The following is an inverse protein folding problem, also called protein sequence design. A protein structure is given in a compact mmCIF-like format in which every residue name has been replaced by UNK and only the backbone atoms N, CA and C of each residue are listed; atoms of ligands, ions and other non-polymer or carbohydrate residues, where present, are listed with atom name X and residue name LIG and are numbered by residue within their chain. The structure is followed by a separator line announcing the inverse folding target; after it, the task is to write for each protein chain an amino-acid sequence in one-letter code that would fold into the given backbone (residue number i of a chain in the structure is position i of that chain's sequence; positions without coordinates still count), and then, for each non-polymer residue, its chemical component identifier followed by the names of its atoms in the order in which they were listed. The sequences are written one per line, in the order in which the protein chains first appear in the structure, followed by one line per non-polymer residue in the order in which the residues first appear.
data_IF_564258799771
#
_entry.id   IF_564258799771
#
_cell.length_a   1.000
_cell.length_b   1.000
_cell.length_c   1.000
_cell.angle_alpha   90.00
_cell.angle_beta   90.00
_cell.angle_gamma   90.00
#
_symmetry.space_group_name_H-M   'P 1'
#
loop_
_entity.id
_entity.type
_entity.pdbx_description
1 polymer ?
#
# COMPACT_ATOMS: atom_id res chain seq x y z
N UNK A 1 22.37 12.95 10.08
CA UNK A 1 21.35 12.39 9.14
C UNK A 1 22.39 11.49 8.05
N UNK A 2 22.55 10.47 9.13
CA UNK A 2 22.85 8.90 8.67
C UNK A 2 22.86 8.65 7.55
N UNK A 3 23.85 8.37 6.04
CA UNK A 3 22.96 7.76 4.94
C UNK A 3 23.20 6.51 4.64
N UNK A 4 22.49 5.57 5.01
CA UNK A 4 22.28 4.30 6.09
C UNK A 4 22.10 3.43 4.46
N UNK A 5 22.36 4.03 3.12
CA UNK A 5 22.15 2.82 2.13
C UNK A 5 23.10 2.65 0.98
N UNK A 6 23.94 3.04 0.82
CA UNK A 6 25.23 3.06 -0.16
C UNK A 6 25.73 1.58 -0.45
N UNK A 7 25.45 0.45 0.06
CA UNK A 7 25.31 -0.49 -0.16
C UNK A 7 23.83 -1.52 -0.53
N UNK A 8 23.78 -2.54 -1.08
CA UNK A 8 22.90 -3.19 -0.84
C UNK A 8 22.84 -4.76 -0.10
N UNK A 9 23.19 -3.95 1.34
CA UNK A 9 23.59 -4.74 2.19
C UNK A 9 22.78 -4.54 3.46
N UNK A 10 21.49 -4.17 3.24
CA UNK A 10 20.77 -4.15 4.57
C UNK A 10 20.31 -5.59 5.08
N UNK A 11 20.02 -5.89 6.14
CA UNK A 11 19.44 -6.82 6.69
C UNK A 11 18.47 -7.58 6.23
N UNK A 12 18.25 -8.62 5.73
CA UNK A 12 17.52 -9.27 4.97
C UNK A 12 16.80 -10.64 6.04
N UNK A 13 15.13 -11.12 6.00
CA UNK A 13 14.98 -12.47 6.36
C UNK A 13 14.67 -12.82 5.09
N UNK A 14 14.85 -14.70 4.84
CA UNK A 14 14.08 -14.93 3.90
C UNK A 14 13.04 -16.12 4.90
N UNK A 15 11.61 -16.18 3.81
CA UNK A 15 10.55 -17.46 4.99
C UNK A 15 9.94 -17.90 3.53
N UNK A 16 10.11 -19.42 3.51
CA UNK A 16 8.94 -19.88 2.73
C UNK A 16 7.94 -20.65 3.54
N UNK A 17 7.78 -20.05 4.71
CA UNK A 17 6.15 -20.74 5.03
C UNK A 17 5.28 -19.80 5.94
N UNK A 18 4.22 -19.75 5.01
CA UNK A 18 2.94 -19.08 4.62
C UNK A 18 2.68 -18.37 6.14
N UNK A 19 2.46 -17.15 6.72
CA UNK A 19 2.31 -16.04 7.77
C UNK A 19 0.61 -16.64 7.97
N UNK A 20 -0.13 -16.93 7.32
CA UNK A 20 -1.72 -17.19 8.18
C UNK A 20 -1.66 -18.44 8.30
N UNK A 21 -1.29 -19.51 8.00
CA UNK A 21 -1.22 -20.73 8.07
C UNK A 21 -0.16 -22.15 8.16
N UNK A 22 0.85 -21.31 8.39
CA UNK A 22 1.91 -22.12 8.62
C UNK A 22 2.57 -23.24 7.60
N UNK A 23 2.08 -23.40 6.59
CA UNK A 23 2.45 -24.03 5.90
C UNK A 23 3.26 -24.13 4.62
N UNK A 24 4.52 -25.07 4.34
CA UNK A 24 4.84 -24.48 3.18
C UNK A 24 4.76 -24.00 2.15
N UNK A 25 4.70 -22.66 1.41
CA UNK A 25 4.34 -22.49 0.18
C UNK A 25 5.38 -22.60 -1.09
N UNK A 26 5.03 -22.32 -2.10
CA UNK A 26 5.80 -22.45 -3.70
C UNK A 26 6.20 -21.01 -4.33
N UNK A 27 7.08 -21.49 -4.84
CA UNK A 27 7.77 -20.13 -5.51
C UNK A 27 7.30 -19.82 -7.01
N UNK A 28 6.36 -18.77 -6.91
CA UNK A 28 5.00 -18.42 -7.86
C UNK A 28 5.73 -17.30 -9.14
N UNK A 29 6.51 -16.50 -8.64
CA UNK A 29 6.97 -15.33 -9.52
C UNK A 29 8.27 -14.86 -9.00
N UNK A 30 9.49 -14.79 -9.47
CA UNK A 30 11.09 -14.38 -9.80
C UNK A 30 10.58 -13.09 -9.93
N UNK A 31 11.40 -12.13 -9.05
CA UNK A 31 11.82 -10.73 -9.62
C UNK A 31 13.49 -10.51 -8.98
N UNK A 32 13.73 -10.57 -9.75
CA UNK A 32 15.71 -10.34 -9.72
C UNK A 32 15.60 -8.91 -9.61
N UNK A 33 16.57 -8.34 -8.54
CA UNK A 33 16.69 -7.03 -8.60
C UNK A 33 15.96 -5.92 -8.23
N UNK A 34 14.76 -6.26 -7.80
CA UNK A 34 14.01 -5.83 -7.63
C UNK A 34 14.08 -4.44 -6.87
N UNK A 35 13.74 -3.21 -7.30
CA UNK A 35 13.63 -2.02 -6.74
C UNK A 35 13.32 -1.84 -5.18
N UNK A 36 13.90 -1.01 -3.97
CA UNK A 36 13.09 -0.72 -3.22
C UNK A 36 12.26 0.50 -3.65
N UNK A 37 10.81 0.91 -3.03
CA UNK A 37 10.42 1.84 -3.03
C UNK A 37 10.45 3.07 -2.13
N UNK A 38 10.17 4.59 -2.46
CA UNK A 38 9.88 5.58 -1.52
C UNK A 38 11.84 6.25 -0.57
N UNK A 39 12.74 6.07 -1.58
CA UNK A 39 13.99 6.39 -1.10
C UNK A 39 14.63 7.21 -2.44
N UNK A 40 14.85 8.78 -1.89
CA UNK A 40 15.31 9.79 -2.32
C UNK A 40 17.01 9.99 -1.87
N UNK A 41 17.91 10.55 -3.32
CA UNK A 41 18.85 11.13 -2.90
C UNK A 41 19.11 12.24 -3.70
N UNK A 42 20.13 12.96 -3.05
CA UNK A 42 20.82 14.11 -3.78
C UNK A 42 22.55 13.74 -4.41
N UNK A 43 22.88 12.32 -4.41
CA UNK A 43 23.80 12.11 -4.87
C UNK A 43 23.68 11.74 -6.68
N UNK A 44 24.66 12.29 -7.32
CA UNK A 44 25.12 12.05 -8.83
C UNK A 44 24.76 10.54 -8.83
N UNK A 45 24.15 10.31 -10.55
CA UNK A 45 24.13 9.26 -10.42
C UNK A 45 25.39 8.58 -10.93
N UNK A 46 26.40 9.33 -10.66
CA UNK A 46 28.09 8.87 -10.90
C UNK A 46 28.26 7.75 -9.79
N UNK A 47 28.00 8.07 -8.59
CA UNK A 47 27.87 7.27 -7.33
C UNK A 47 27.26 5.85 -7.63
N UNK A 48 26.50 5.14 -8.74
CA UNK A 48 26.02 4.38 -9.04
C UNK A 48 24.18 4.57 -8.68
N UNK A 49 23.65 3.12 -9.03
CA UNK A 49 22.13 3.14 -8.47
C UNK A 49 22.59 2.28 -7.20
N UNK A 50 21.55 1.95 -6.76
CA UNK A 50 21.89 1.10 -5.48
C UNK A 50 20.22 0.79 -4.76
N UNK A 51 19.51 -0.08 -3.93
CA UNK A 51 18.62 -0.51 -3.71
C UNK A 51 18.07 -1.56 -4.29
N UNK A 52 18.79 -2.24 -4.73
CA UNK A 52 17.91 -3.27 -5.74
C UNK A 52 17.96 -4.98 -5.00
N UNK A 53 16.94 -5.62 -4.80
CA UNK A 53 17.13 -6.66 -3.64
C UNK A 53 16.18 -7.54 -4.64
N UNK A 54 17.00 -8.74 -4.66
CA UNK A 54 16.12 -10.10 -5.41
C UNK A 54 14.83 -10.27 -4.53
N UNK A 55 13.85 -10.27 -4.89
CA UNK A 55 12.56 -11.12 -4.64
C UNK A 55 11.87 -12.03 -5.12
N UNK A 56 11.17 -12.97 -4.27
CA UNK A 56 10.05 -13.95 -4.74
C UNK A 56 8.73 -13.70 -4.54
N UNK A 57 7.69 -13.86 -4.88
CA UNK A 57 6.71 -14.23 -4.55
C UNK A 57 6.10 -16.01 -4.48
N UNK A 58 5.58 -16.11 -3.50
CA UNK A 58 5.50 -16.94 -3.14
C UNK A 58 3.92 -17.46 -2.93
N UNK A 59 3.24 -18.67 -3.34
CA UNK A 59 1.89 -18.94 -2.75
C UNK A 59 1.22 -20.27 -2.19
N UNK A 60 0.74 -19.99 -1.58
CA UNK A 60 -0.09 -21.16 -0.34
C UNK A 60 -0.99 -21.46 -0.68
N UNK A 61 -1.03 -22.49 -1.43
CA UNK A 61 -2.58 -23.35 -2.03
C UNK A 61 -3.14 -23.80 -1.05
N UNK A 62 -2.98 -23.89 0.33
CA UNK A 62 -3.44 -24.42 1.09
C UNK A 62 -4.69 -23.39 1.94
N UNK A 63 -4.11 -21.93 1.71
CA UNK A 63 -5.40 -21.05 1.73
C UNK A 63 -5.30 -19.74 1.15
N UNK A 64 -4.74 -20.04 0.19
CA UNK A 64 -4.50 -19.06 -1.28
C UNK A 64 -4.15 -17.80 -0.37
N UNK A 65 -2.92 -17.48 -0.11
CA UNK A 65 -2.24 -16.47 0.16
C UNK A 65 -0.85 -16.32 -0.53
N UNK A 66 -0.90 -14.80 -1.01
CA UNK A 66 0.31 -14.47 -1.76
C UNK A 66 0.70 -13.94 -0.60
N UNK A 67 3.05 -13.97 -0.75
CA UNK A 67 3.07 -12.94 -0.04
C UNK A 67 4.57 -12.99 -0.54
N UNK A 68 5.51 -12.25 0.04
CA UNK A 68 7.02 -11.58 -0.09
C UNK A 68 7.88 -12.80 0.49
N UNK A 69 8.90 -13.45 -0.09
CA UNK A 69 10.13 -14.12 0.38
C UNK A 69 11.25 -13.55 1.20
N UNK A 70 11.32 -12.13 0.48
CA UNK A 70 12.44 -11.31 1.05
C UNK A 70 12.19 -10.58 2.12
N UNK A 71 12.08 -9.67 3.15
CA UNK A 71 11.55 -9.61 4.33
C UNK A 71 13.10 -8.68 4.26
N UNK A 72 12.77 -7.22 4.22
CA UNK A 72 13.93 -6.15 4.37
C UNK A 72 13.54 -5.40 5.65
N UNK A 73 14.24 -5.21 6.94
CA UNK A 73 14.27 -4.94 8.01
C UNK A 73 13.12 -3.80 7.95
N UNK A 74 11.55 -3.95 8.34
CA UNK A 74 10.68 -3.03 8.43
C UNK A 74 11.08 -1.38 9.04
N UNK A 75 11.89 -1.38 10.35
CA UNK A 75 12.35 0.05 10.75
C UNK A 75 13.49 0.55 9.94
N UNK A 76 14.13 0.35 8.62
CA UNK A 76 14.81 1.21 8.26
C UNK A 76 13.66 1.30 7.05
N UNK A 77 13.02 0.71 6.63
CA UNK A 77 11.89 1.33 5.48
C UNK A 77 11.31 2.45 5.67
N UNK A 78 10.56 2.43 7.05
CA UNK A 78 9.65 3.20 7.59
C UNK A 78 10.37 4.67 8.45
N UNK A 79 11.57 4.67 9.10
CA UNK A 79 12.34 4.97 9.43
C UNK A 79 12.85 6.61 8.31
N UNK A 80 12.27 6.62 7.11
CA UNK A 80 12.48 7.35 5.79
C UNK A 80 11.05 7.62 5.44
N UNK A 81 10.16 6.94 5.93
CA UNK A 81 8.82 7.72 5.44
C UNK A 81 8.37 8.66 5.58
N UNK A 82 8.31 9.22 4.30
CA UNK A 82 7.78 10.80 4.09
C UNK A 82 6.60 10.91 3.94
N UNK A 83 5.64 9.76 3.88
CA UNK A 83 4.53 9.69 2.56
C UNK A 83 3.33 9.84 3.78
N UNK A 84 2.05 11.13 3.99
CA UNK A 84 1.26 11.61 4.83
C UNK A 84 0.02 11.42 4.03
N UNK A 85 -0.77 10.73 4.55
CA UNK A 85 -1.96 10.55 3.33
C UNK A 85 -3.18 11.17 3.16
N UNK A 86 -3.06 12.83 4.25
CA UNK A 86 -3.87 13.64 3.44
C UNK A 86 -3.17 14.39 2.39
N UNK A 87 -1.81 14.17 1.38
CA UNK A 87 -1.24 14.24 0.42
C UNK A 87 -1.79 13.84 -1.14
N UNK A 88 -2.30 12.24 -0.33
CA UNK A 88 -2.89 11.46 -1.58
C UNK A 88 -4.60 11.59 -1.61
N UNK A 89 -4.80 12.13 -2.73
CA UNK A 89 -6.37 11.84 -3.42
C UNK A 89 -7.17 10.61 -3.30
N UNK A 90 -6.27 9.62 -3.62
CA UNK A 90 -6.61 8.12 -4.07
C UNK A 90 -6.94 7.52 -2.39
N UNK A 91 -5.81 8.02 -1.35
CA UNK A 91 -6.02 7.64 0.03
C UNK A 91 -7.15 8.26 0.76
N UNK A 92 -7.01 9.20 0.64
CA UNK A 92 -8.56 10.05 1.29
C UNK A 92 -9.92 9.71 1.12
N UNK A 93 -9.91 9.30 -0.42
CA UNK A 93 -11.24 8.68 -1.80
C UNK A 93 -11.49 7.53 -0.46
N UNK A 94 -10.64 6.26 -0.88
CA UNK A 94 -10.36 5.13 0.03
C UNK A 94 -11.27 4.98 1.35
N UNK A 95 -10.13 6.10 2.19
CA UNK A 95 -10.67 5.86 3.47
C UNK A 95 -12.15 6.58 3.66
N UNK A 96 -12.43 7.69 2.77
CA UNK A 96 -14.16 8.28 2.73
C UNK A 96 -14.97 6.87 2.70
N UNK A 97 -14.56 6.30 1.96
CA UNK A 97 -15.57 4.94 1.39
C UNK A 97 -15.51 3.59 2.58
N UNK A 98 -14.24 3.96 3.29
CA UNK A 98 -14.25 2.84 4.32
C UNK A 98 -14.95 3.56 5.49
N UNK A 99 -15.09 4.55 5.80
CA UNK A 99 -15.87 5.62 7.09
C UNK A 99 -17.78 5.45 6.23
N UNK A 100 -17.70 4.84 5.43
CA UNK A 100 -19.15 4.97 4.65
C UNK A 100 -19.38 3.39 5.22
N UNK A 101 -18.38 2.14 4.37
CA UNK A 101 -18.75 1.13 4.84
C UNK A 101 -19.10 0.97 6.95
N UNK A 102 -18.13 1.64 7.44
CA UNK A 102 -18.54 1.80 8.87
C UNK A 102 -19.94 1.66 9.09
N UNK A 103 -20.13 3.34 8.92
CA UNK A 103 -21.39 4.21 9.01
C UNK A 103 -22.60 2.97 8.33
N UNK A 104 -22.79 2.09 7.81
CA UNK A 104 -23.24 1.78 7.07
C UNK A 104 -24.09 0.32 7.69
N UNK A 105 -22.78 -0.36 8.63
CA UNK A 105 -23.19 -0.99 8.81
C UNK A 105 -23.05 -1.40 10.68
N UNK A 106 -23.00 0.02 11.38
CA UNK A 106 -23.42 0.03 12.83
C UNK A 106 -24.16 1.32 13.09
N UNK A 107 -24.79 1.47 14.06
CA UNK A 107 -24.81 3.06 14.73
C UNK A 107 -24.06 3.46 15.58
N UNK A 108 -23.04 4.46 15.10
CA UNK A 108 -22.08 5.20 16.15
C UNK A 108 -22.44 5.28 17.16
N UNK A 109 -23.81 5.50 17.68
CA UNK A 109 -24.15 6.30 18.96
C UNK A 109 -23.82 4.84 20.08
N UNK A 110 -23.79 3.52 19.63
CA UNK A 110 -23.72 2.66 20.91
C UNK A 110 -22.11 2.52 21.09
N UNK A 111 -20.86 3.60 20.39
CA UNK A 111 -20.02 3.19 20.82
C UNK A 111 -18.89 4.10 21.49
N UNK A 112 -18.28 4.75 22.30
CA UNK A 112 -17.70 5.74 22.86
C UNK A 112 -16.40 5.71 22.30
N UNK A 113 -15.34 4.80 21.56
CA UNK A 113 -14.46 5.01 20.59
C UNK A 113 -14.18 4.25 19.70
N UNK A 114 -13.32 5.04 19.13
CA UNK A 114 -12.37 4.37 17.66
C UNK A 114 -10.50 4.30 17.90
N UNK A 115 -10.29 3.38 18.12
CA UNK A 115 -8.81 2.82 17.89
C UNK A 115 -8.64 3.08 16.53
N UNK A 116 -7.43 3.79 15.59
CA UNK A 116 -6.97 3.19 14.55
C UNK A 116 -5.54 2.75 14.89
N UNK A 117 -5.26 1.69 14.13
CA UNK A 117 -4.01 1.35 14.42
C UNK A 117 -2.90 1.02 12.72
N UNK A 118 -1.66 2.11 12.86
CA UNK A 118 -1.75 2.08 12.06
C UNK A 118 -2.56 3.63 11.23
N UNK A 119 -3.00 3.89 11.95
CA UNK A 119 -3.37 5.68 11.69
C UNK A 119 -2.64 6.95 11.26
N UNK A 120 -1.46 6.81 10.94
CA UNK A 120 -0.65 7.68 10.36
C UNK A 120 -0.58 9.06 10.86
N UNK A 121 -1.51 10.35 10.05
CA UNK A 121 -1.44 11.35 10.33
C UNK A 121 -3.01 11.50 10.68
N UNK A 122 -3.40 10.75 11.12
CA UNK A 122 -5.28 10.69 11.79
C UNK A 122 -6.20 11.63 10.44
N UNK A 123 -5.53 11.35 9.71
CA UNK A 123 -6.68 11.38 8.71
C UNK A 123 -8.11 11.16 8.55
N UNK A 124 -8.07 9.61 8.93
CA UNK A 124 -8.85 8.73 8.88
C UNK A 124 -9.56 9.37 10.04
N UNK A 125 -9.24 9.20 11.40
CA UNK A 125 -9.67 9.81 12.84
C UNK A 125 -10.19 10.93 12.52
N UNK A 126 -10.16 11.75 11.79
CA UNK A 126 -10.41 13.39 11.21
C UNK A 126 -11.52 14.01 10.68
N UNK A 127 -12.21 12.51 10.43
CA UNK A 127 -13.34 12.00 9.46
C UNK A 127 -14.82 12.00 10.89
N UNK A 128 -13.94 11.20 11.83
CA UNK A 128 -15.19 11.17 12.94
C UNK A 128 -15.02 11.96 13.87
N UNK A 129 -14.01 13.43 13.56
CA UNK A 129 -13.93 14.75 14.95
C UNK A 129 -15.66 15.42 15.32
N UNK A 130 -16.05 15.81 16.27
CA UNK A 130 -17.54 15.53 16.38
C UNK A 130 -18.39 14.74 17.08
N UNK A 131 -18.27 13.44 16.03
CA UNK A 131 -19.10 12.09 15.94
C UNK A 131 -18.66 11.21 17.13
N UNK A 132 -18.18 10.87 17.51
CA UNK A 132 -17.42 10.72 18.44
C UNK A 132 -16.54 11.02 19.66
N UNK A 133 -16.61 10.42 20.85
CA UNK A 133 -16.06 11.23 21.49
C UNK A 133 -14.53 11.12 22.00
N UNK A 134 -14.00 9.73 21.91
CA UNK A 134 -12.42 9.42 22.20
C UNK A 134 -12.24 8.67 20.37
N UNK A 135 -10.93 9.71 20.23
CA UNK A 135 -10.46 8.62 19.08
C UNK A 135 -9.08 9.04 19.32
N UNK A 136 -8.82 7.51 19.08
CA UNK A 136 -7.13 7.29 19.20
C UNK A 136 -6.33 6.94 18.04
N UNK A 137 -5.37 7.30 17.76
CA UNK A 137 -4.19 6.95 16.89
C UNK A 137 -2.83 6.37 17.63
N UNK A 138 -2.85 5.15 16.64
CA UNK A 138 -1.98 4.03 17.27
C UNK A 138 -0.74 4.15 16.45
N UNK A 139 0.75 5.23 15.73
CA UNK A 139 1.49 5.00 14.93
C UNK A 139 2.61 5.31 15.40
N UNK A 140 3.79 4.43 14.76
CA UNK A 140 4.81 5.50 14.95
C UNK A 140 5.45 6.52 14.54
N UNK A 141 4.39 7.13 13.93
CA UNK A 141 4.71 8.50 13.01
C UNK A 141 3.17 9.15 13.47
N UNK A 142 2.70 9.03 14.34
CA UNK A 142 1.55 9.68 14.65
C UNK A 142 1.10 11.06 14.95
N UNK A 143 0.42 11.71 13.74
CA UNK A 143 0.56 13.28 14.48
C UNK A 143 -1.20 13.62 13.70
N UNK A 144 -2.04 14.56 14.37
CA UNK A 144 -3.25 14.86 14.14
C UNK A 144 -3.35 16.60 14.06
N UNK A 145 -4.07 17.07 13.05
CA UNK A 145 -4.31 18.63 13.53
C UNK A 145 -5.28 18.74 14.45
N UNK A 146 -6.45 17.74 14.67
CA UNK A 146 -7.40 17.90 15.93
C UNK A 146 -6.62 18.03 17.42
N UNK A 147 -7.03 18.43 18.18
CA UNK A 147 -6.86 18.34 19.91
C UNK A 147 -7.30 17.24 20.60
N UNK A 148 -8.75 17.09 19.75
CA UNK A 148 -9.36 15.53 20.43
C UNK A 148 -9.36 14.14 20.27
N UNK A 149 -7.89 14.23 19.12
CA UNK A 149 -7.58 12.96 18.70
C UNK A 149 -6.27 12.35 19.93
N UNK A 150 -6.44 11.48 20.54
CA UNK A 150 -5.44 10.94 21.41
C UNK A 150 -4.32 10.16 20.46
N UNK A 151 -2.83 10.40 20.86
CA UNK A 151 -1.40 10.42 20.19
C UNK A 151 -1.08 9.32 20.56
N UNK A 152 -0.50 7.86 20.45
CA UNK A 152 0.45 7.29 20.73
C UNK A 152 1.45 6.51 19.85
N UNK A 153 2.44 8.05 19.89
CA UNK A 153 3.70 7.81 18.89
C UNK A 153 4.42 6.32 19.42
N UNK A 154 3.90 5.30 18.44
CA UNK A 154 4.74 4.14 19.40
C UNK A 154 4.38 3.15 17.90
N UNK A 155 4.67 1.91 18.14
CA UNK A 155 4.26 0.36 17.79
C UNK A 155 3.41 0.23 18.40
N UNK A 156 2.10 -0.62 17.47
CA UNK A 156 1.25 -1.13 17.41
C UNK A 156 1.31 -2.24 19.27
N UNK A 157 2.68 -2.87 19.05
CA UNK A 157 3.54 -3.94 19.94
C UNK A 157 3.65 -3.03 21.28
N UNK A 158 3.77 -2.15 21.96
CA UNK A 158 4.03 -1.73 22.72
C UNK A 158 3.11 -0.56 23.25
N UNK A 159 1.94 -0.55 22.54
CA UNK A 159 1.04 -0.44 23.42
C UNK A 159 -0.27 -1.38 24.05
N UNK A 160 -0.59 -0.98 25.16
CA UNK A 160 -1.47 -2.10 25.68
C UNK A 160 -3.10 -1.47 25.72
N UNK A 161 -3.55 -2.17 24.68
CA UNK A 161 -4.58 -1.71 24.58
C UNK A 161 -6.05 -2.00 25.63
N UNK A 162 -5.77 -2.71 26.59
CA UNK A 162 -6.59 -2.62 27.33
C UNK A 162 -6.65 -1.74 28.71
N UNK A 163 -5.60 -0.95 28.56
CA UNK A 163 -5.64 0.44 29.35
C UNK A 163 -6.48 1.64 28.14
N UNK A 164 -7.01 0.99 27.36
CA UNK A 164 -7.60 1.89 26.23
C UNK A 164 -8.87 1.52 26.70
N UNK A 165 -9.48 1.38 28.46
CA UNK A 165 -11.05 0.99 28.35
C UNK A 165 -11.85 2.05 28.48
N UNK A 166 -13.07 1.87 27.79
CA UNK A 166 -14.55 2.82 27.96
C UNK A 166 -15.45 1.75 28.42
N UNK A 167 -15.86 3.05 28.82
CA UNK A 167 -17.81 2.24 29.32
C UNK A 167 -18.50 1.74 28.72
N UNK A 168 -18.37 2.32 27.20
CA UNK A 168 -19.23 1.30 25.79
C UNK A 168 -18.47 0.70 25.51
N UNK A 169 -18.95 0.34 24.28
CA UNK A 169 -18.05 -1.12 22.85
C UNK A 169 -16.93 0.27 22.07
N UNK A 170 -15.99 -0.45 21.62
CA UNK A 170 -15.20 0.15 21.26
C UNK A 170 -14.93 -0.50 19.85
N UNK A 171 -14.78 0.55 18.82
CA UNK A 171 -14.38 0.69 17.13
C UNK A 171 -12.57 0.45 17.10
N UNK A 172 -12.47 -0.79 16.73
CA UNK A 172 -11.27 -1.02 16.46
C UNK A 172 -10.71 -0.69 14.73
N UNK A 173 -10.42 0.05 14.53
CA UNK A 173 -9.50 0.06 12.72
C UNK A 173 -8.52 -0.14 12.50
N UNK A 174 -7.95 -0.80 11.04
CA UNK A 174 -6.68 -0.44 10.74
C UNK A 174 -6.73 -0.33 9.53
N UNK A 175 -6.11 0.38 8.45
CA UNK A 175 -6.46 0.70 7.42
C UNK A 175 -4.93 0.44 6.66
N UNK A 176 -4.33 -0.21 5.46
CA UNK A 176 -3.50 -0.56 4.93
C UNK A 176 -2.06 -0.59 5.80
N UNK A 177 -2.02 -1.75 6.73
CA UNK A 177 -1.22 -1.73 8.04
C UNK A 177 -0.78 -3.41 7.68
N UNK A 178 -1.72 -4.11 7.97
CA UNK A 178 -1.40 -5.46 8.16
C UNK A 178 -1.11 -6.18 6.82
N UNK A 179 -0.70 -5.82 5.75
CA UNK A 179 -0.25 -6.21 4.13
C UNK A 179 1.46 -5.79 4.98
N UNK A 180 1.93 -5.05 5.57
CA UNK A 180 3.31 -4.75 6.12
C UNK A 180 4.16 -5.52 7.12
N UNK A 181 2.78 -6.31 7.71
CA UNK A 181 3.55 -6.90 8.82
C UNK A 181 4.60 -7.98 8.17
N UNK A 182 5.71 -8.48 8.61
CA UNK A 182 6.19 -10.14 8.31
C UNK A 182 5.19 -10.96 9.08
N UNK A 183 4.80 -10.78 9.91
CA UNK A 183 3.80 -11.46 10.80
C UNK A 183 2.43 -11.94 11.41
N UNK A 184 1.48 -11.02 10.76
CA UNK A 184 0.01 -10.79 11.02
C UNK A 184 -0.48 -11.35 12.07
N UNK A 185 -0.04 -12.50 12.73
CA UNK A 185 -0.70 -13.75 14.14
C UNK A 185 -1.19 -12.87 15.32
N UNK A 186 0.25 -12.16 15.56
CA UNK A 186 0.45 -11.19 16.73
C UNK A 186 -0.63 -9.82 16.64
N UNK A 187 -0.71 -9.67 15.64
CA UNK A 187 -1.42 -8.37 15.35
C UNK A 187 -2.37 -9.08 15.57
N UNK A 188 -3.13 -9.47 15.30
CA UNK A 188 -4.62 -10.05 15.42
C UNK A 188 -5.06 -10.69 16.61
N UNK A 189 -3.95 -11.42 17.27
CA UNK A 189 -4.02 -11.80 18.62
C UNK A 189 -4.13 -10.68 19.41
N UNK A 190 -3.91 -9.65 19.63
CA UNK A 190 -3.58 -8.72 20.37
C UNK A 190 -4.58 -7.81 20.35
N UNK A 191 -5.20 -7.82 19.12
CA UNK A 191 -6.60 -7.12 18.86
C UNK A 191 -7.53 -7.86 19.61
N UNK A 192 -7.54 -9.19 19.36
CA UNK A 192 -8.58 -10.43 19.73
C UNK A 192 -8.58 -10.25 21.17
N UNK A 193 -7.38 -10.09 21.76
CA UNK A 193 -7.30 -10.54 23.50
C UNK A 193 -7.90 -8.91 24.40
N UNK A 194 -8.15 -7.98 23.43
CA UNK A 194 -8.73 -7.01 23.74
C UNK A 194 -9.57 -6.54 23.23
N UNK A 195 -10.49 -7.03 22.37
CA UNK A 195 -11.84 -6.64 22.23
C UNK A 195 -12.80 -7.67 23.36
N UNK A 196 -13.91 -6.65 23.28
CA UNK A 196 -14.78 -7.14 24.20
C UNK A 196 -16.31 -8.27 23.22
N UNK A 197 -16.88 -8.88 23.89
CA UNK A 197 -18.37 -9.25 22.56
C UNK A 197 -18.68 -8.43 22.03
N UNK A 198 -18.72 -7.30 22.63
CA UNK A 198 -19.43 -5.95 21.91
C UNK A 198 -18.82 -5.36 20.82
N UNK A 199 -17.74 -5.30 20.99
CA UNK A 199 -16.45 -4.50 20.50
C UNK A 199 -16.71 -5.06 19.13
N UNK A 200 -15.73 -4.17 17.72
CA UNK A 200 -16.16 -4.58 16.28
C UNK A 200 -15.15 -4.28 16.12
N UNK A 201 -14.17 -4.93 15.17
CA UNK A 201 -12.95 -4.83 14.43
C UNK A 201 -13.10 -4.35 12.55
N UNK A 202 -12.68 -3.42 12.13
CA UNK A 202 -13.00 -2.91 11.07
C UNK A 202 -11.42 -2.97 10.35
N UNK A 203 -11.33 -3.69 9.15
CA UNK A 203 -9.95 -3.68 8.70
C UNK A 203 -9.93 -3.59 7.37
N UNK A 204 -9.30 -3.00 6.77
CA UNK A 204 -9.41 -2.52 4.95
C UNK A 204 -7.25 -2.93 4.43
N UNK A 205 -7.18 -3.29 3.39
CA UNK A 205 -6.12 -3.65 2.68
C UNK A 205 -6.34 -4.41 1.10
N UNK A 206 -5.03 -4.32 0.73
CA UNK A 206 -5.23 -4.60 -1.19
C UNK A 206 -5.44 -6.41 -0.51
N UNK A 207 -6.42 -6.56 -1.99
CA UNK A 207 -6.79 -7.86 -2.16
C UNK A 207 -6.53 -8.54 -2.93
N UNK A 208 -5.74 -9.83 -3.13
CA UNK A 208 -5.43 -11.10 -4.01
C UNK A 208 -6.63 -10.92 -5.25
N UNK A 209 -7.36 -10.83 -4.81
CA UNK A 209 -8.76 -11.38 -6.52
C UNK A 209 -8.56 -9.84 -6.61
N UNK A 210 -8.73 -8.37 -6.29
CA UNK A 210 -9.15 -7.56 -6.90
C UNK A 210 -7.44 -6.99 -7.21
N UNK A 211 -6.22 -7.50 -6.84
CA UNK A 211 -5.15 -7.29 -7.63
C UNK A 211 -5.06 -8.67 -9.15
N UNK A 212 -5.48 -9.87 -8.88
CA UNK A 212 -5.96 -10.45 -10.12
C UNK A 212 -6.87 -10.35 -11.07
N UNK A 213 -7.82 -9.63 -10.37
CA UNK A 213 -9.06 -9.04 -11.72
C UNK A 213 -8.20 -7.98 -12.54
N UNK A 214 -7.57 -6.51 -11.53
CA UNK A 214 -7.68 -5.57 -12.00
C UNK A 214 -5.90 -5.75 -13.01
N UNK A 215 -5.38 -6.79 -12.84
CA UNK A 215 -3.61 -6.88 -13.21
C UNK A 215 -2.81 -6.40 -12.71
N UNK A 216 -2.95 -6.15 -10.64
CA UNK A 216 -2.28 -4.88 -10.72
C UNK A 216 -1.06 -5.10 -10.02
N UNK A 217 -0.41 -6.15 -10.88
CA UNK A 217 0.91 -6.92 -10.00
C UNK A 217 2.21 -5.68 -9.77
N UNK A 218 1.88 -4.34 -10.33
CA UNK A 218 2.93 -3.18 -9.90
C UNK A 218 2.24 -3.02 -8.20
N UNK A 219 1.94 -3.78 -7.76
CA UNK A 219 1.53 -3.33 -6.59
C UNK A 219 2.40 -4.20 -5.17
N UNK A 220 3.43 -5.46 -5.86
CA UNK A 220 4.20 -6.36 -5.43
C UNK A 220 5.62 -5.28 -5.43
N UNK A 221 5.77 -4.76 -4.03
CA UNK A 221 6.65 -4.04 -3.85
C UNK A 221 7.42 -4.44 -2.23
N UNK A 222 8.34 -4.07 -2.02
CA UNK A 222 9.00 -4.44 -0.71
C UNK A 222 8.22 -4.26 0.67
N UNK A 223 7.30 -3.51 0.56
CA UNK A 223 6.98 -2.72 1.89
C UNK A 223 5.74 -4.16 2.04
N UNK A 224 4.86 -4.45 0.66
CA UNK A 224 3.82 -5.30 0.59
C UNK A 224 4.20 -6.91 0.93
N UNK A 225 4.09 -6.97 2.32
CA UNK A 225 4.87 -8.28 2.56
C UNK A 225 3.52 -9.60 2.22
N UNK A 226 2.44 -8.81 2.30
CA UNK A 226 1.40 -9.89 2.15
C UNK A 226 0.00 -9.32 1.48
N UNK A 227 0.13 -10.58 0.62
CA UNK A 227 -1.51 -9.97 -0.46
C UNK A 227 -2.46 -11.34 0.19
N UNK A 228 -3.30 -10.65 1.17
CA UNK A 228 -4.24 -11.62 1.21
C UNK A 228 -5.36 -11.78 0.28
N UNK A 229 -6.14 -12.74 0.17
CA UNK A 229 -7.27 -13.30 -0.36
C UNK A 229 -8.61 -13.16 0.66
N UNK A 230 -9.60 -12.85 0.60
CA UNK A 230 -10.71 -13.32 1.99
C UNK A 230 -9.69 -14.74 2.25
N UNK A 231 -10.10 -15.58 1.57
CA UNK A 231 -9.56 -17.12 2.63
C UNK A 231 -8.63 -17.41 3.17
N UNK A 232 -7.50 -16.38 2.94
CA UNK A 232 -6.21 -16.76 3.85
C UNK A 232 -6.77 -15.58 4.95
N UNK A 233 -6.89 -14.23 4.92
CA UNK A 233 -7.17 -13.43 6.27
C UNK A 233 -8.33 -13.98 6.73
N UNK A 234 -9.09 -14.80 6.57
CA UNK A 234 -10.49 -15.54 7.14
C UNK A 234 -9.92 -16.73 7.99
N UNK A 235 -8.76 -16.94 7.17
CA UNK A 235 -7.93 -18.52 8.32
C UNK A 235 -7.43 -17.55 9.73
N UNK A 236 -6.80 -16.91 9.21
CA UNK A 236 -5.69 -15.87 10.15
C UNK A 236 -6.32 -15.84 11.31
N UNK A 237 -7.97 -14.62 10.73
CA UNK A 237 -8.42 -14.21 12.02
C UNK A 237 -9.05 -15.94 12.61
N UNK A 238 -9.50 -16.70 12.05
CA UNK A 238 -10.09 -17.69 12.74
C UNK A 238 -9.24 -18.19 13.54
N UNK A 239 -7.61 -18.25 12.99
CA UNK A 239 -6.72 -18.62 14.57
C UNK A 239 -6.89 -17.62 15.75
N UNK A 240 -7.43 -16.58 15.63
CA UNK A 240 -7.50 -15.45 16.41
C UNK A 240 -8.63 -15.21 17.15
N UNK A 241 -9.63 -16.23 16.77
CA UNK A 241 -10.74 -15.89 17.51
C UNK A 241 -11.62 -14.81 17.30
N UNK A 242 -11.42 -14.15 15.73
CA UNK A 242 -11.73 -13.16 15.01
C UNK A 242 -12.87 -13.94 13.86
N UNK A 243 -13.66 -13.44 14.10
CA UNK A 243 -14.95 -13.98 12.71
C UNK A 243 -15.59 -12.75 11.77
N UNK A 244 -15.40 -12.73 10.68
CA UNK A 244 -15.59 -11.97 9.36
C UNK A 244 -17.54 -11.76 9.76
N UNK A 245 -18.15 -10.94 10.28
CA UNK A 245 -18.89 -10.35 10.03
C UNK A 245 -19.73 -10.29 8.16
N UNK A 246 -18.77 -9.05 7.61
CA UNK A 246 -19.15 -8.78 6.28
C UNK A 246 -18.33 -8.74 5.67
N UNK A 247 -18.19 -8.15 4.29
CA UNK A 247 -17.08 -7.67 3.90
C UNK A 247 -17.49 -6.95 2.64
N UNK A 248 -16.60 -6.37 1.47
CA UNK A 248 -16.57 -5.52 0.84
C UNK A 248 -15.32 -5.38 -0.06
N UNK A 249 -15.73 -5.58 -1.55
CA UNK A 249 -14.60 -5.36 -2.58
C UNK A 249 -14.80 -4.07 -2.95
N UNK A 250 -13.70 -3.05 -3.62
CA UNK A 250 -13.85 -1.59 -3.62
C UNK A 250 -12.55 -1.99 -4.77
N UNK A 251 -13.09 -1.61 -5.41
CA UNK A 251 -11.84 -1.77 -7.01
C UNK A 251 -11.25 0.02 -6.92
N UNK A 252 -11.73 0.81 -6.42
CA UNK A 252 -10.88 2.35 -5.71
C UNK A 252 -9.47 1.78 -4.84
N UNK A 253 -8.51 2.55 -5.08
CA UNK A 253 -7.34 2.68 -4.70
C UNK A 253 -6.48 1.18 -4.24
N UNK A 254 -5.82 0.83 -5.45
CA UNK A 254 -5.53 -0.51 -5.45
C UNK A 254 -6.25 -2.03 -5.34
N UNK A 255 -7.93 -1.80 -5.20
CA UNK A 255 -8.17 -2.90 -5.15
C UNK A 255 -8.73 -3.05 -3.72
N UNK A 256 -9.01 -2.65 -2.78
CA UNK A 256 -9.70 -2.87 -1.33
C UNK A 256 -10.31 -4.32 -1.27
N UNK A 257 -10.43 -5.21 -0.11
CA UNK A 257 -10.53 -5.78 0.39
C UNK A 257 -11.17 -4.92 1.70
N UNK A 258 -12.43 -4.52 2.06
CA UNK A 258 -13.11 -4.16 4.21
C UNK A 258 -13.67 -5.65 4.49
N UNK A 259 -13.26 -5.18 6.22
CA UNK A 259 -13.69 -6.36 6.70
C UNK A 259 -14.49 -6.09 7.94
N UNK A 260 -15.85 -6.22 8.32
CA UNK A 260 -16.39 -6.17 9.21
C UNK A 260 -15.76 -7.46 10.48
N UNK A 261 -15.14 -7.57 11.39
CA UNK A 261 -14.82 -8.34 12.44
C UNK A 261 -15.42 -8.40 13.54
N UNK A 262 -16.08 -9.25 14.10
CA UNK A 262 -16.27 -9.43 15.55
C UNK A 262 -15.51 -10.79 16.46
N UNK A 263 -16.30 -10.94 17.63
CA UNK A 263 -15.67 -12.30 18.47
C UNK A 263 -16.58 -13.52 17.99
N UNK A 264 -17.81 -12.90 17.50
CA UNK A 264 -19.09 -13.87 17.26
C UNK A 264 -19.08 -14.93 16.27
N UNK A 265 -18.46 -16.06 16.61
CA UNK A 265 -18.99 -17.09 15.12
C UNK A 265 -19.69 -16.85 14.47
N UNK A 266 -19.59 -16.53 13.35
CA UNK A 266 -20.56 -16.48 12.11
C UNK A 266 -20.74 -17.20 11.05
N UNK A 267 -21.50 -17.18 10.16
CA UNK A 267 -21.92 -18.22 8.88
C UNK A 267 -20.23 -18.67 8.43
N UNK A 268 -20.20 -19.80 7.53
CA UNK A 268 -18.96 -19.91 6.62
C UNK A 268 -19.05 -19.26 5.66
N UNK A 269 -17.85 -18.68 5.53
CA UNK A 269 -18.03 -17.76 4.24
C UNK A 269 -17.94 -18.80 3.22
N UNK A 270 -18.65 -18.94 1.59
CA UNK A 270 -18.26 -19.48 1.13
C UNK A 270 -16.66 -18.20 0.12
N UNK A 271 -15.60 -19.07 -0.06
CA UNK A 271 -14.37 -18.50 -1.11
C UNK A 271 -14.08 -19.04 -2.28
N UNK A 272 -14.02 -17.45 -2.98
CA UNK A 272 -13.60 -17.89 -4.51
C UNK A 272 -12.05 -18.32 -4.82
N UNK A 273 -11.88 -19.45 -5.48
CA UNK A 273 -10.86 -20.51 -5.86
C UNK A 273 -9.90 -19.74 -6.73
N UNK A 274 -9.06 -19.53 -6.10
CA UNK A 274 -7.67 -18.56 -6.50
C UNK A 274 -6.91 -20.04 -6.66
N UNK A 275 -6.58 -20.08 -8.02
CA UNK A 275 -5.02 -21.05 -8.44
C UNK A 275 -3.92 -20.40 -8.74
N UNK A 276 -3.25 -21.51 -8.49
CA UNK A 276 -1.56 -20.80 -9.02
C UNK A 276 -1.47 -20.56 -10.85
N UNK A 277 -2.56 -21.05 -11.29
CA UNK A 277 -2.54 -21.45 -12.70
C UNK A 277 -3.04 -19.96 -12.74
N UNK A 278 -4.61 -19.68 -12.39
CA UNK A 278 -4.66 -17.81 -12.69
C UNK A 278 -4.04 -16.73 -12.18
N UNK A 279 -3.32 -16.91 -11.49
CA UNK A 279 -2.46 -15.90 -10.78
C UNK A 279 -1.15 -15.82 -11.59
N UNK A 280 -0.68 -16.75 -12.50
CA UNK A 280 0.39 -16.66 -13.08
C UNK A 280 0.11 -16.53 -14.99
N UNK A 281 -0.79 -16.50 -14.85
CA UNK A 281 -1.86 -16.34 -16.50
C UNK A 281 -1.84 -14.95 -16.17
N UNK A 282 -2.70 -14.29 -15.25
CA UNK A 282 -3.05 -12.57 -15.27
C UNK A 282 -1.22 -11.86 -15.08
N UNK A 283 -0.23 -12.83 -14.15
CA UNK A 283 0.85 -12.33 -14.70
C UNK A 283 1.36 -11.88 -15.89
N UNK A 284 1.84 -13.10 -16.64
CA UNK A 284 2.22 -13.34 -17.44
C UNK A 284 1.52 -11.69 -18.50
N UNK A 285 -0.13 -12.26 -18.32
CA UNK A 285 -1.00 -10.75 -18.79
C UNK A 285 -0.08 -9.61 -18.67
N UNK A 286 -0.04 -9.22 -17.13
CA UNK A 286 0.59 -7.67 -17.25
C UNK A 286 2.11 -7.55 -17.63
N UNK A 287 2.59 -8.89 -17.40
CA UNK A 287 4.11 -8.57 -18.59
C UNK A 287 4.18 -8.50 -19.87
N UNK A 288 3.56 -8.95 -20.52
CA UNK A 288 3.22 -8.75 -22.09
C UNK A 288 2.45 -7.21 -22.12
N UNK A 289 1.44 -6.65 -21.43
CA UNK A 289 1.33 -5.72 -21.73
C UNK A 289 2.14 -4.59 -21.24
N UNK A 290 3.20 -5.04 -20.50
CA UNK A 290 4.37 -3.59 -20.43
C UNK A 290 5.54 -3.68 -21.19
N UNK A 291 6.08 -5.02 -21.65
CA UNK A 291 6.86 -5.19 -22.81
C UNK A 291 6.21 -4.59 -24.31
N UNK A 292 5.14 -4.97 -24.55
CA UNK A 292 4.55 -3.90 -25.78
C UNK A 292 4.36 -2.94 -25.93
N UNK A 293 3.96 -1.81 -23.99
CA UNK A 293 4.57 -0.61 -23.78
C UNK A 293 5.53 -0.21 -23.98
N UNK A 294 6.37 -0.75 -23.92
CA UNK A 294 7.88 -0.42 -23.88
C UNK A 294 8.46 -0.02 -25.26
N UNK A 295 7.94 -1.52 -26.03
CA UNK A 295 8.50 -0.71 -27.48
C UNK A 295 7.97 0.36 -28.07
N UNK A 296 6.39 0.89 -27.75
CA UNK A 296 5.77 1.89 -28.30
C UNK A 296 6.70 3.36 -27.76
N UNK A 297 6.56 3.18 -26.34
CA UNK A 297 7.32 4.25 -25.50
C UNK A 297 8.47 4.52 -25.94
N UNK A 298 9.30 3.72 -26.27
CA UNK A 298 11.01 4.23 -26.53
C UNK A 298 10.76 4.78 -28.01
N UNK A 299 10.03 4.51 -28.65
CA UNK A 299 9.48 5.54 -29.73
C UNK A 299 9.17 6.94 -30.07
N UNK A 300 8.27 6.96 -28.56
CA UNK A 300 7.63 8.81 -28.36
C UNK A 300 8.38 9.21 -27.24
N UNK A 301 9.41 8.46 -26.14
CA UNK A 301 9.96 9.46 -25.11
C UNK A 301 10.99 9.65 -25.57
N UNK A 302 11.93 9.44 -26.77
CA UNK A 302 13.12 9.34 -27.34
C UNK A 302 13.58 10.87 -26.31
N UNK A 303 12.95 11.70 -26.36
CA UNK A 303 13.47 12.95 -25.60
C UNK A 303 12.23 13.50 -24.66
N UNK A 304 11.80 12.62 -23.98
CA UNK A 304 10.08 12.33 -23.66
C UNK A 304 10.50 13.21 -22.10
N UNK A 305 9.70 13.15 -21.07
CA UNK A 305 9.76 13.34 -19.50
C UNK A 305 8.68 13.00 -18.82
N UNK A 306 8.72 12.49 -17.37
CA UNK A 306 7.86 12.16 -16.44
C UNK A 306 7.18 13.68 -15.62
N UNK A 307 5.96 12.89 -15.57
CA UNK A 307 5.50 14.04 -14.24
C UNK A 307 4.61 12.45 -13.31
N UNK A 308 5.25 13.06 -12.11
CA UNK A 308 4.96 12.52 -10.68
C UNK A 308 5.35 11.66 -10.44
N UNK A 309 6.82 11.98 -9.34
CA UNK A 309 7.16 11.30 -8.25
C UNK A 309 6.60 10.33 -7.17
N UNK A 310 6.00 9.92 -7.32
CA UNK A 310 4.83 9.04 -6.37
C UNK A 310 6.07 7.59 -6.01
N UNK A 311 5.74 7.16 -5.02
CA UNK A 311 6.42 6.20 -4.19
C UNK A 311 6.62 4.79 -5.69
N UNK A 312 6.05 4.28 -5.98
CA UNK A 312 5.91 3.51 -7.14
C UNK A 312 6.56 3.75 -8.74
N UNK A 313 7.32 4.50 -8.43
CA UNK A 313 8.02 4.55 -10.13
C UNK A 313 9.13 4.48 -10.41
N UNK A 314 10.31 3.61 -9.05
CA UNK A 314 10.76 2.40 -9.13
C UNK A 314 10.28 1.37 -9.62
N UNK A 315 8.87 0.53 -9.20
CA UNK A 315 8.27 -0.43 -9.30
C UNK A 315 7.98 -0.46 -10.71
N UNK A 316 7.27 1.09 -11.28
CA UNK A 316 6.91 0.79 -12.84
C UNK A 316 8.34 0.82 -13.61
N UNK A 317 9.31 1.65 -13.00
CA UNK A 317 10.39 1.38 -14.14
C UNK A 317 11.47 -0.24 -14.29
N UNK A 318 10.94 -0.97 -13.12
CA UNK A 318 11.14 -2.16 -13.12
C UNK A 318 10.63 -3.39 -14.73
N UNK A 319 9.31 -2.47 -14.57
CA UNK A 319 8.05 -3.42 -15.30
C UNK A 319 8.37 -2.96 -16.69
N UNK A 320 8.41 -1.28 -17.20
CA UNK A 320 8.61 -0.43 -17.67
C UNK A 320 9.85 0.23 -18.26
N UNK A 321 10.99 -0.39 -18.48
CA UNK A 321 12.31 0.21 -18.13
C UNK A 321 12.58 1.65 -19.13
N UNK A 322 11.53 1.83 -20.06
CA UNK A 322 11.95 3.55 -20.73
C UNK A 322 12.07 4.65 -19.29
N UNK A 323 11.27 4.29 -18.67
CA UNK A 323 10.87 5.18 -17.39
C UNK A 323 12.39 5.95 -17.02
N UNK A 324 13.12 4.61 -16.96
CA UNK A 324 14.45 4.77 -16.41
C UNK A 324 15.55 5.56 -17.20
N UNK A 325 15.11 5.50 -18.39
CA UNK A 325 15.67 6.34 -19.87
C UNK A 325 15.38 7.70 -19.45
N UNK A 326 14.44 8.65 -19.16
CA UNK A 326 14.02 9.75 -19.09
C UNK A 326 14.84 10.22 -18.51
N UNK A 327 15.33 11.76 -18.78
CA UNK A 327 16.11 12.56 -18.12
C UNK A 327 15.77 13.28 -17.13
N UNK A 328 14.14 13.43 -16.83
CA UNK A 328 13.75 14.32 -15.56
C UNK A 328 12.38 13.40 -15.39
N UNK A 329 12.12 13.62 -14.24
CA UNK A 329 10.95 13.63 -13.89
C UNK A 329 10.09 14.88 -12.84
N UNK A 330 8.74 15.41 -13.57
CA UNK A 330 8.70 16.62 -13.05
C UNK A 330 7.71 16.66 -11.73
N UNK A 331 7.86 16.96 -10.26
CA UNK A 331 6.74 17.01 -9.31
C UNK A 331 6.81 18.46 -8.82
N UNK A 332 5.42 18.47 -7.92
CA UNK A 332 5.06 19.74 -7.07
C UNK A 332 5.51 19.35 -5.88
N UNK A 333 5.70 18.36 -6.00
CA UNK A 333 6.12 18.19 -4.28
C UNK A 333 7.81 18.62 -3.69
N UNK A 334 7.85 20.16 -3.13
CA UNK A 334 8.94 20.62 -2.42
C UNK A 334 10.23 20.13 -2.13
N UNK A 335 9.53 18.92 -1.50
CA UNK A 335 10.46 18.12 -0.31
C UNK A 335 10.94 16.95 -1.51
N UNK A 336 10.78 16.42 -2.35
CA UNK A 336 11.43 15.85 -3.77
C UNK A 336 12.42 16.71 -4.60
N UNK A 337 12.05 17.64 -4.92
CA UNK A 337 13.02 18.88 -5.98
C UNK A 337 14.64 18.19 -5.70
N UNK A 338 14.94 18.54 -6.72
CA UNK A 338 16.52 18.30 -7.23
C UNK A 338 17.09 16.99 -6.31
N UNK A 339 16.21 16.05 -6.21
CA UNK A 339 16.51 14.69 -5.94
C UNK A 339 16.06 13.64 -7.30
N UNK A 340 16.68 12.63 -6.78
CA UNK A 340 15.96 11.41 -7.58
C UNK A 340 15.95 9.71 -6.84
N UNK A 341 15.13 9.09 -7.46
CA UNK A 341 15.10 8.34 -6.64
C UNK A 341 16.71 7.47 -6.66
N UNK A 342 16.93 6.72 -5.48
CA UNK A 342 18.20 5.94 -5.18
C UNK A 342 18.91 4.66 -6.41
N UNK A 343 17.92 3.82 -7.03
CA UNK A 343 17.59 3.14 -7.87
C UNK A 343 17.01 3.83 -9.32
N UNK A 344 17.00 4.86 -9.55
CA UNK A 344 16.59 5.59 -11.04
C UNK A 344 17.50 6.47 -11.78
N UNK A 345 17.58 7.06 -12.85
CA UNK A 345 18.66 7.91 -13.16
C UNK A 345 17.89 9.30 -13.52
N UNK A 346 16.62 9.28 -13.70
CA UNK A 346 15.78 10.22 -13.40
C UNK A 346 16.18 11.64 -12.21
N UNK A 347 16.55 13.15 -12.41
CA UNK A 347 16.41 13.67 -11.87
C UNK A 347 14.85 14.31 -11.57
N UNK A 348 14.46 14.81 -9.99
CA UNK A 348 13.34 15.35 -10.42
C UNK A 348 13.16 16.94 -10.21
N UNK A 349 12.49 17.61 -11.22
CA UNK A 349 12.13 18.98 -11.69
C UNK A 349 10.90 19.45 -10.73
N UNK A 350 11.16 20.82 -10.60
CA UNK A 350 9.82 20.97 -10.55
C UNK A 350 8.71 21.58 -11.86
N UNK A 351 7.55 21.10 -11.72
CA UNK A 351 6.53 21.20 -12.13
C UNK A 351 6.50 22.38 -12.95
N UNK A 352 6.86 23.65 -13.24
CA UNK A 352 7.14 24.60 -13.59
C UNK A 352 7.91 25.11 -14.73
N UNK A 353 8.87 23.74 -14.98
CA UNK A 353 9.64 23.76 -15.85
C UNK A 353 9.32 22.57 -17.15
N UNK A 354 8.30 22.07 -17.08
CA UNK A 354 7.73 21.19 -18.08
C UNK A 354 7.73 22.44 -19.14
N UNK A 355 8.36 21.24 -20.14
CA UNK A 355 8.18 21.65 -21.53
C UNK A 355 7.14 21.06 -22.32
N UNK A 356 6.10 21.97 -22.48
CA UNK A 356 5.12 21.12 -22.92
C UNK A 356 5.04 20.91 -24.57
N UNK A 357 5.87 21.38 -25.06
CA UNK A 357 6.51 20.77 -26.82
C UNK A 357 6.74 19.41 -26.86
N UNK A 358 7.48 18.51 -25.42
CA UNK A 358 7.90 17.64 -25.19
C UNK A 358 6.22 16.07 -25.28
N UNK A 359 6.85 15.41 -25.42
CA UNK A 359 5.87 13.90 -25.06
C UNK A 359 6.20 13.96 -23.11
N UNK A 360 5.00 13.74 -22.76
CA UNK A 360 5.10 13.32 -21.14
C UNK A 360 4.23 12.31 -21.01
N UNK A 361 4.94 11.52 -20.07
CA UNK A 361 4.82 10.45 -19.54
C UNK A 361 4.07 10.73 -17.96
N UNK A 362 3.14 9.89 -17.75
CA UNK A 362 2.37 9.98 -16.19
C UNK A 362 3.04 8.53 -15.37
N UNK A 363 4.16 9.33 -14.83
CA UNK A 363 5.27 8.21 -13.98
C UNK A 363 4.19 8.01 -12.46
N UNK A 364 3.45 8.83 -11.90
CA UNK A 364 2.82 8.40 -10.47
C UNK A 364 1.92 7.92 -10.82
N UNK A 365 2.01 6.74 -10.92
CA UNK A 365 1.02 5.67 -10.97
C UNK A 365 0.06 5.03 -9.73
N UNK A 366 -1.07 5.76 -9.06
CA UNK A 366 -1.22 5.07 -7.89
C UNK A 366 -3.07 4.50 -7.84
N UNK A 367 -3.91 5.22 -8.26
CA UNK A 367 -5.29 5.34 -8.52
C UNK A 367 -6.05 5.79 -9.83
N UNK A 368 -7.07 4.79 -10.00
CA UNK A 368 -7.93 5.70 -10.97
C UNK A 368 -8.11 7.12 -11.05
N UNK A 369 -8.44 7.63 -9.88
CA UNK A 369 -8.55 9.39 -9.45
C UNK A 369 -7.43 10.44 -9.22
N UNK A 370 -6.56 9.21 -8.91
CA UNK A 370 -4.88 10.40 -8.95
C UNK A 370 -4.67 10.50 -10.43
N UNK A 371 -4.90 9.04 -11.31
CA UNK A 371 -4.19 9.44 -12.97
C UNK A 371 -5.09 10.39 -13.21
N UNK A 372 -6.45 10.24 -13.02
CA UNK A 372 -7.38 11.28 -13.96
C UNK A 372 -6.93 12.72 -13.18
N UNK A 373 -6.98 13.12 -12.22
CA UNK A 373 -6.42 14.23 -11.73
C UNK A 373 -4.97 15.13 -12.55
N UNK A 374 -4.25 14.10 -12.39
CA UNK A 374 -2.71 14.21 -13.11
C UNK A 374 -3.21 14.40 -14.74
N UNK A 375 -4.15 13.68 -15.43
CA UNK A 375 -4.33 13.69 -16.62
C UNK A 375 -4.65 15.26 -16.78
N UNK A 376 -5.66 15.77 -16.44
CA UNK A 376 -6.94 16.61 -16.44
C UNK A 376 -5.67 18.25 -15.98
N UNK A 377 -4.79 17.65 -15.24
CA UNK A 377 -3.79 19.25 -15.17
C UNK A 377 -3.19 18.90 -16.19
N UNK A 378 -2.48 18.15 -16.94
CA UNK A 378 -1.25 18.03 -17.92
C UNK A 378 -1.92 18.43 -19.45
N UNK A 379 -3.75 17.95 -19.60
CA UNK A 379 -4.06 18.45 -20.20
C UNK A 379 -4.39 19.70 -20.49
N UNK A 380 -4.68 20.64 -19.19
CA UNK A 380 -5.11 21.68 -19.09
C UNK A 380 -3.87 22.88 -19.39
N UNK A 381 -2.78 22.54 -19.13
CA UNK A 381 -1.32 22.53 -19.54
C UNK A 381 -1.17 22.40 -21.01
N UNK A 382 -2.16 22.39 -21.93
CA UNK A 382 -1.64 21.44 -23.72
C UNK A 382 -0.51 21.26 -24.14
N UNK A 383 0.27 20.29 -22.96
CA UNK A 383 0.94 19.12 -23.73
C UNK A 383 0.08 18.42 -25.09
N UNK A 384 1.03 18.31 -25.89
CA UNK A 384 0.86 17.49 -27.40
C UNK A 384 0.23 16.18 -27.04
N UNK A 385 1.41 15.05 -26.60
CA UNK A 385 0.94 13.81 -25.63
C UNK A 385 1.12 13.54 -24.55
N UNK A 386 0.62 12.99 -24.26
CA UNK A 386 0.21 12.31 -22.67
C UNK A 386 0.43 11.05 -22.96
N UNK A 387 1.38 9.81 -22.40
CA UNK A 387 1.20 8.85 -22.22
C UNK A 387 0.79 8.60 -20.70
N UNK A 388 0.04 7.39 -20.66
CA UNK A 388 -0.64 6.56 -19.51
C UNK A 388 0.07 5.31 -19.00
N UNK A 389 0.65 4.84 -18.81
CA UNK A 389 1.35 3.33 -18.43
C UNK A 389 1.05 2.87 -17.60
N UNK A 390 -0.16 2.79 -17.59
CA UNK A 390 -1.22 1.63 -16.60
C UNK A 390 -2.52 1.19 -17.41
N UNK A 391 -2.52 -0.19 -17.09
CA UNK A 391 -3.98 -1.00 -17.47
C UNK A 391 -5.39 -0.03 -16.53
N UNK A 392 -6.32 0.28 -17.41
CA UNK A 392 -7.47 1.27 -17.22
C UNK A 392 -8.03 -0.27 -17.62
N UNK A 393 -9.12 -0.47 -16.23
CA UNK A 393 -9.75 -1.40 -16.08
C UNK A 393 -11.18 -0.64 -15.69
#
# INVERSE_FOLDING_TARGET
MNEPLKENSLPIIKTDACSCCSKIAIELIDLPKYPITEFYTENPVSDGLYGFYDQKVLFCENCAHLFLNTIIDPYIIYSNYITSTKKSVGAIDCLMHFKSYILNSINLNNYSSIIDIGGNDSTFLGFFDGDIKNLINIDINASAKSDNIILHKSSWEDVDFNQLSYEKPKIFTSSHTIEHLDNPIPFLEKISKSMKIDDVFYLQFPSLELLIKDQKFDQLNHQHLNIFSLKSIGIALNKCNLYIDSYEFDSSHYGTLRLKISKIKNKILDYEIISELSILQCYENFQNFYLKLGDSYKRILTDGQGFGAGLMVPTLAYHLPVINSLQVIYDQDKSKINKRFINLIPEIKDSKYMDITKPIVITAISTKAATRNIFNYLSSSKFRDILIPTIIT
#
